data_IF_678789750950
#
_entry.id   IF_678789750950
#
_cell.length_a   1.000
_cell.length_b   1.000
_cell.length_c   1.000
_cell.angle_alpha   90.00
_cell.angle_beta   90.00
_cell.angle_gamma   90.00
#
_symmetry.space_group_name_H-M   'P 1'
#
loop_
_entity.id
_entity.type
_entity.pdbx_description
1 polymer ?
#
# COMPACT_ATOMS: atom_id res chain seq x y z
N UNK A 1 -62.43 21.86 17.25
CA UNK A 1 -61.20 22.00 17.04
C UNK A 1 -59.40 21.14 16.89
N UNK A 2 -59.70 19.77 17.40
CA UNK A 2 -58.73 18.60 17.51
C UNK A 2 -57.93 17.99 16.49
N UNK A 3 -58.79 18.28 15.15
CA UNK A 3 -58.47 17.02 14.08
C UNK A 3 -58.06 17.42 13.06
N UNK A 4 -57.17 18.95 12.79
CA UNK A 4 -56.29 19.51 11.81
C UNK A 4 -54.74 19.27 12.12
N UNK A 5 -54.74 19.11 13.39
CA UNK A 5 -53.03 18.94 13.94
C UNK A 5 -52.41 17.50 13.75
N UNK A 6 -53.15 16.73 14.17
CA UNK A 6 -52.30 15.29 13.91
C UNK A 6 -52.74 14.94 12.33
N UNK A 7 -53.11 15.05 12.18
CA UNK A 7 -53.22 14.99 10.00
C UNK A 7 -52.28 15.65 8.83
N UNK A 8 -51.81 17.19 9.61
CA UNK A 8 -50.73 17.99 9.37
C UNK A 8 -49.04 17.42 9.70
N UNK A 9 -49.01 16.92 11.30
CA UNK A 9 -48.04 15.89 11.98
C UNK A 9 -47.64 14.83 11.11
N UNK A 10 -48.71 14.09 10.31
CA UNK A 10 -48.63 12.95 9.48
C UNK A 10 -48.16 13.34 8.26
N UNK A 11 -48.64 14.12 7.82
CA UNK A 11 -47.94 14.64 6.17
C UNK A 11 -46.61 14.84 6.46
N UNK A 12 -46.13 15.81 7.12
CA UNK A 12 -44.53 16.32 7.56
C UNK A 12 -43.85 15.33 7.85
N UNK A 13 -44.26 14.19 8.62
CA UNK A 13 -43.26 13.11 9.01
C UNK A 13 -43.32 11.87 7.22
N UNK A 14 -44.62 11.61 6.86
CA UNK A 14 -44.33 11.02 5.39
C UNK A 14 -43.54 11.90 4.59
N UNK A 15 -43.38 13.26 4.62
CA UNK A 15 -42.34 13.82 3.24
C UNK A 15 -41.11 13.96 3.74
N UNK A 16 -40.70 14.00 5.19
CA UNK A 16 -39.35 13.92 5.73
C UNK A 16 -38.45 12.55 5.60
N UNK A 17 -39.42 11.27 5.96
CA UNK A 17 -39.10 9.91 6.00
C UNK A 17 -38.87 9.57 4.70
N UNK A 18 -39.30 9.31 3.77
CA UNK A 18 -38.99 8.89 2.10
C UNK A 18 -38.03 9.62 1.50
N UNK A 19 -37.38 10.87 1.78
CA UNK A 19 -35.71 10.79 1.10
C UNK A 19 -35.30 10.57 2.13
N UNK A 20 -35.19 10.28 3.42
CA UNK A 20 -33.85 9.73 4.34
C UNK A 20 -33.87 8.36 3.87
N UNK A 21 -35.19 7.65 3.81
CA UNK A 21 -35.03 5.99 3.34
C UNK A 21 -34.63 5.78 1.97
N UNK A 22 -35.15 6.39 0.87
CA UNK A 22 -33.96 6.94 -0.31
C UNK A 22 -32.91 6.84 -0.53
N UNK A 23 -32.27 7.64 0.33
CA UNK A 23 -30.96 7.91 0.92
C UNK A 23 -30.12 7.09 1.43
N UNK A 24 -30.91 6.36 1.94
CA UNK A 24 -30.44 5.19 3.29
C UNK A 24 -29.77 3.89 2.22
N UNK A 25 -31.31 3.23 1.24
CA UNK A 25 -31.33 2.60 0.35
C UNK A 25 -30.10 3.19 -0.76
N UNK A 26 -29.67 3.66 -1.12
CA UNK A 26 -29.04 4.31 -2.20
C UNK A 26 -27.27 4.05 -1.09
N UNK A 27 -27.11 4.57 0.01
CA UNK A 27 -25.75 4.63 0.54
C UNK A 27 -25.75 2.99 0.70
N UNK A 28 -26.63 1.98 0.95
CA UNK A 28 -26.44 0.55 1.01
C UNK A 28 -25.94 0.12 -0.21
N UNK A 29 -26.38 0.17 -1.20
CA UNK A 29 -26.58 -0.09 -2.99
C UNK A 29 -24.88 0.27 -2.90
N UNK A 30 -24.80 1.64 -2.62
CA UNK A 30 -23.19 1.86 -3.61
C UNK A 30 -21.96 1.14 -1.82
N UNK A 31 -22.44 1.18 -0.65
CA UNK A 31 -21.30 0.14 -0.06
C UNK A 31 -21.66 -1.03 -0.42
N UNK A 32 -22.30 -1.53 -0.79
CA UNK A 32 -22.58 -2.94 -1.52
C UNK A 32 -21.42 -3.49 -2.63
N UNK A 33 -21.76 -2.45 -3.38
CA UNK A 33 -21.07 -2.67 -4.82
C UNK A 33 -19.95 -2.14 -4.23
N UNK A 34 -19.39 -1.40 -3.58
CA UNK A 34 -17.73 -0.95 -3.28
C UNK A 34 -17.06 -2.16 -2.49
N UNK A 35 -18.17 -2.85 -1.71
CA UNK A 35 -17.62 -4.22 -0.79
C UNK A 35 -17.23 -5.11 -1.85
N UNK A 36 -18.36 -5.85 -2.83
CA UNK A 36 -17.73 -6.33 -4.01
C UNK A 36 -16.57 -6.62 -4.91
N UNK A 37 -16.49 -4.85 -5.33
CA UNK A 37 -15.13 -4.61 -5.92
C UNK A 37 -13.93 -4.62 -4.71
N UNK A 38 -13.81 -4.37 -3.64
CA UNK A 38 -12.68 -4.40 -3.07
C UNK A 38 -12.46 -5.91 -2.47
N UNK A 39 -13.50 -6.95 -2.84
CA UNK A 39 -13.17 -8.26 -2.71
C UNK A 39 -12.37 -8.81 -3.53
N UNK A 40 -12.79 -8.32 -4.94
CA UNK A 40 -12.29 -8.81 -6.08
C UNK A 40 -10.54 -8.26 -6.23
N UNK A 41 -10.48 -6.76 -6.04
CA UNK A 41 -9.59 -6.05 -6.29
C UNK A 41 -8.62 -6.32 -5.25
N UNK A 42 -8.91 -6.29 -4.11
CA UNK A 42 -7.75 -6.38 -3.11
C UNK A 42 -6.54 -7.31 -3.07
N UNK A 43 -6.89 -8.55 -3.36
CA UNK A 43 -6.11 -10.09 -4.04
C UNK A 43 -5.20 -9.76 -5.07
N UNK A 44 -5.81 -9.13 -6.25
CA UNK A 44 -4.95 -8.61 -7.68
C UNK A 44 -3.81 -7.44 -6.91
N UNK A 45 -4.47 -6.67 -6.19
CA UNK A 45 -3.55 -5.62 -5.63
C UNK A 45 -2.26 -6.09 -4.96
N UNK A 46 -2.55 -6.85 -3.85
CA UNK A 46 -1.81 -7.67 -2.93
C UNK A 46 -0.58 -8.57 -3.81
N UNK A 47 -1.07 -9.45 -4.82
CA UNK A 47 0.15 -10.24 -5.85
C UNK A 47 0.39 -9.55 -6.75
N UNK A 48 0.14 -7.78 -7.00
CA UNK A 48 0.70 -7.01 -7.70
C UNK A 48 2.18 -6.65 -6.96
N UNK A 49 2.15 -6.05 -5.84
CA UNK A 49 2.49 -5.34 -5.25
C UNK A 49 3.95 -6.19 -3.93
N UNK A 50 3.48 -7.63 -4.09
CA UNK A 50 4.49 -8.49 -3.65
C UNK A 50 5.38 -8.71 -4.91
N UNK A 51 5.17 -8.83 -6.26
CA UNK A 51 5.85 -9.50 -7.39
C UNK A 51 7.02 -7.94 -7.73
N UNK A 52 6.28 -6.74 -7.55
CA UNK A 52 6.80 -5.25 -7.54
C UNK A 52 7.60 -5.95 -6.73
N UNK A 53 7.67 -5.91 -5.35
CA UNK A 53 8.43 -6.07 -3.99
C UNK A 53 9.49 -7.42 -4.06
N UNK A 54 9.12 -8.21 -5.03
CA UNK A 54 10.07 -9.26 -5.16
C UNK A 54 11.08 -8.87 -6.19
N UNK A 55 10.89 -8.38 -7.41
CA UNK A 55 11.43 -7.60 -8.44
C UNK A 55 12.62 -6.93 -7.80
N UNK A 56 11.95 -5.82 -7.16
CA UNK A 56 12.88 -4.52 -6.65
C UNK A 56 14.03 -5.56 -5.73
N UNK A 57 14.13 -6.67 -5.01
CA UNK A 57 14.66 -6.69 -4.16
C UNK A 57 15.88 -7.85 -5.23
N UNK A 58 15.72 -8.53 -6.63
CA UNK A 58 16.12 -8.88 -7.60
C UNK A 58 17.44 -8.27 -8.28
N UNK A 59 16.63 -6.36 -8.13
CA UNK A 59 17.05 -5.31 -8.91
C UNK A 59 18.63 -5.26 -8.15
N UNK A 60 18.77 -5.68 -6.89
CA UNK A 60 19.90 -4.73 -5.64
C UNK A 60 20.86 -6.32 -5.48
N UNK A 61 20.09 -7.48 -5.52
CA UNK A 61 20.94 -8.70 -5.62
C UNK A 61 21.54 -8.79 -7.05
N UNK A 62 22.91 -9.99 -6.72
CA UNK A 62 23.59 -10.34 -7.28
C UNK A 62 22.90 -10.74 -9.19
N UNK A 63 23.45 -10.87 -10.64
CA UNK A 63 23.20 -10.76 -11.45
C UNK A 63 22.98 -12.53 -11.71
N UNK A 64 21.55 -12.71 -11.78
CA UNK A 64 21.40 -14.74 -11.88
C UNK A 64 20.08 -14.81 -11.01
N UNK A 65 19.55 -13.98 -9.78
CA UNK A 65 18.85 -14.39 -8.86
C UNK A 65 17.82 -14.28 -9.58
N UNK A 66 16.80 -15.44 -9.07
CA UNK A 66 15.49 -15.68 -9.46
C UNK A 66 14.63 -15.18 -8.21
N UNK A 67 13.07 -14.51 -8.24
CA UNK A 67 12.05 -14.42 -7.09
C UNK A 67 11.65 -15.78 -6.39
N UNK A 68 12.28 -16.35 -7.28
CA UNK A 68 12.05 -17.73 -6.37
C UNK A 68 13.06 -18.51 -5.20
N UNK A 69 14.29 -18.01 -6.01
CA UNK A 69 15.05 -18.43 -4.70
C UNK A 69 15.22 -17.61 -3.45
N UNK A 70 13.67 -16.39 -3.40
CA UNK A 70 14.18 -15.42 -1.96
C UNK A 70 13.49 -16.29 -1.17
N UNK A 71 14.19 -16.17 0.29
CA UNK A 71 13.41 -16.55 1.54
C UNK A 71 12.88 -15.27 1.99
N UNK A 72 11.45 -15.12 2.22
CA UNK A 72 11.43 -14.04 3.54
C UNK A 72 11.70 -14.09 4.93
N UNK A 73 12.47 -13.12 5.50
CA UNK A 73 12.61 -13.52 6.72
C UNK A 73 11.55 -12.73 7.71
N UNK A 74 11.21 -13.58 8.11
CA UNK A 74 9.81 -13.16 9.36
C UNK A 74 10.68 -12.29 10.64
N UNK A 75 10.10 -11.48 11.09
CA UNK A 75 10.66 -11.32 13.00
C UNK A 75 11.44 -10.20 12.81
N UNK A 76 11.34 -9.43 11.78
CA UNK A 76 12.41 -8.03 11.56
C UNK A 76 11.44 -6.91 13.22
N UNK A 77 12.50 -7.16 14.31
CA UNK A 77 12.24 -5.81 15.17
C UNK A 77 13.06 -5.09 15.02
N UNK A 78 13.95 -4.70 13.69
CA UNK A 78 15.04 -3.02 13.70
C UNK A 78 13.66 -2.15 12.57
N UNK A 79 13.36 -0.95 13.96
CA UNK A 79 12.69 0.57 13.17
C UNK A 79 13.26 0.43 11.97
N UNK A 80 11.61 0.78 11.35
CA UNK A 80 11.60 0.99 9.62
C UNK A 80 12.54 0.04 8.72
N UNK A 81 12.58 -1.31 9.20
CA UNK A 81 12.76 -2.10 8.11
C UNK A 81 11.27 -2.82 8.14
N UNK A 82 10.64 -2.76 7.11
CA UNK A 82 9.57 -3.56 6.55
C UNK A 82 9.62 -4.89 5.81
N UNK A 83 10.67 -5.02 5.33
CA UNK A 83 10.86 -6.75 4.65
C UNK A 83 12.21 -6.84 4.61
N UNK A 84 12.71 -7.97 4.96
CA UNK A 84 13.35 -8.45 4.66
C UNK A 84 13.91 -10.19 3.64
N UNK A 85 14.86 -10.03 2.67
CA UNK A 85 14.95 -11.91 1.81
C UNK A 85 16.02 -12.39 1.75
N UNK A 86 16.25 -13.55 2.19
CA UNK A 86 17.60 -14.47 2.07
C UNK A 86 17.84 -15.14 0.46
N UNK A 87 18.92 -14.94 0.31
CA UNK A 87 19.14 -16.43 -0.92
C UNK A 87 19.62 -16.93 -0.28
N UNK A 88 19.73 -18.13 -1.54
CA UNK A 88 20.35 -19.68 -0.98
C UNK A 88 22.19 -19.56 -0.92
N UNK A 89 22.49 -18.61 -1.47
CA UNK A 89 24.03 -18.12 -1.59
C UNK A 89 24.48 -17.31 -0.18
N UNK A 90 23.52 -16.97 0.33
CA UNK A 90 23.81 -16.07 2.22
C UNK A 90 23.61 -14.73 1.72
N UNK A 91 23.39 -14.07 0.45
CA UNK A 91 22.94 -12.68 0.67
C UNK A 91 21.64 -11.82 1.04
N UNK A 92 22.25 -11.09 1.64
CA UNK A 92 20.99 -10.67 1.90
C UNK A 92 20.26 -9.16 1.39
N UNK A 93 18.92 -9.11 1.03
CA UNK A 93 18.05 -8.26 0.81
C UNK A 93 17.54 -7.29 2.00
N UNK A 94 17.48 -6.15 2.06
CA UNK A 94 16.38 -5.48 3.41
C UNK A 94 15.83 -4.20 2.60
N UNK A 95 14.33 -4.49 2.41
CA UNK A 95 13.54 -3.05 2.51
C UNK A 95 13.14 -2.41 3.88
N UNK A 96 14.07 -0.95 3.73
CA UNK A 96 13.67 0.18 4.45
C UNK A 96 12.67 1.30 4.19
N UNK A 97 11.75 1.49 4.99
CA UNK A 97 10.91 2.55 4.46
C UNK A 97 10.87 4.08 5.70
N UNK A 98 10.94 5.33 5.04
CA UNK A 98 11.37 6.48 6.05
C UNK A 98 10.63 7.30 5.52
N UNK A 99 9.95 8.30 6.17
CA UNK A 99 9.02 9.29 6.00
C UNK A 99 10.11 10.05 4.91
N UNK A 100 9.83 10.66 3.69
CA UNK A 100 10.57 11.64 3.07
C UNK A 100 10.19 13.00 2.83
N UNK A 101 10.62 14.13 2.00
CA UNK A 101 10.55 15.53 2.08
C UNK A 101 9.17 15.43 1.55
N UNK A 102 8.47 14.90 1.44
CA UNK A 102 6.48 15.33 0.69
C UNK A 102 5.61 14.30 1.74
N UNK A 103 6.07 14.27 2.72
CA UNK A 103 5.43 13.88 3.74
C UNK A 103 4.87 12.21 3.91
N UNK A 104 5.27 11.37 2.57
CA UNK A 104 4.95 10.06 2.09
C UNK A 104 6.40 9.42 2.23
N UNK A 105 6.48 8.01 2.26
CA UNK A 105 7.35 7.41 2.38
C UNK A 105 8.04 7.10 1.18
N UNK A 106 10.14 7.02 1.25
CA UNK A 106 10.45 6.49 0.65
C UNK A 106 11.11 5.12 0.87
N UNK A 107 10.93 4.22 -0.02
CA UNK A 107 11.62 3.31 0.01
C UNK A 107 12.54 2.66 -0.41
N UNK A 108 13.99 2.57 0.37
CA UNK A 108 15.27 1.49 0.23
C UNK A 108 15.11 0.30 0.06
N UNK A 109 15.86 -0.33 -0.72
CA UNK A 109 16.31 -1.65 -0.80
C UNK A 109 17.99 -1.95 -1.10
N UNK A 110 17.98 -2.35 0.20
CA UNK A 110 19.60 -2.49 0.00
C UNK A 110 20.32 -3.76 0.21
N UNK A 111 21.10 -4.39 -0.92
CA UNK A 111 21.69 -6.15 -0.62
C UNK A 111 22.88 -5.77 0.27
N UNK A 112 22.92 -6.90 0.97
CA UNK A 112 24.26 -7.37 1.22
C UNK A 112 25.12 -8.61 1.21
N UNK A 113 26.11 -8.79 0.33
CA UNK A 113 26.77 -10.09 0.48
C UNK A 113 27.34 -10.68 2.03
N UNK A 114 27.05 -12.52 1.44
CA UNK A 114 27.37 -12.97 2.46
C UNK A 114 28.60 -12.69 3.68
N UNK A 115 29.20 -11.60 3.55
CA UNK A 115 30.53 -11.21 4.11
C UNK A 115 29.77 -9.47 4.79
N UNK A 116 28.75 -9.25 4.97
CA UNK A 116 28.57 -7.94 5.15
C UNK A 116 28.41 -7.17 4.52
N UNK A 117 29.05 -6.80 3.36
CA UNK A 117 29.25 -5.67 2.32
C UNK A 117 28.12 -5.65 1.75
N UNK A 118 28.18 -3.70 1.06
CA UNK A 118 26.67 -3.61 0.13
C UNK A 118 27.72 -3.95 -1.38
N UNK A 119 26.07 -4.83 -1.98
CA UNK A 119 26.44 -5.47 -3.01
C UNK A 119 25.35 -4.43 -3.79
N UNK A 120 24.67 -4.18 -3.53
CA UNK A 120 23.67 -3.09 -4.40
C UNK A 120 22.76 -2.45 -3.59
N UNK A 121 22.00 -1.02 -4.14
CA UNK A 121 21.23 -0.22 -3.26
C UNK A 121 20.10 -0.05 -4.31
N UNK A 122 19.04 0.40 -4.40
CA UNK A 122 18.09 0.99 -4.83
C UNK A 122 17.01 1.76 -4.18
N UNK A 123 16.33 3.01 -4.49
CA UNK A 123 15.84 3.55 -3.79
C UNK A 123 14.41 3.90 -4.76
N UNK A 124 13.37 3.55 -4.23
CA UNK A 124 12.28 3.65 -4.92
C UNK A 124 11.88 5.44 -4.02
N UNK A 125 11.73 6.46 -4.68
CA UNK A 125 11.75 7.79 -4.28
C UNK A 125 10.33 8.26 -5.56
N UNK A 126 9.54 7.28 -6.11
CA UNK A 126 8.05 7.69 -6.88
C UNK A 126 7.24 8.56 -6.23
N UNK A 127 6.85 8.55 -5.16
CA UNK A 127 5.96 9.56 -3.99
C UNK A 127 6.50 10.42 -3.73
N UNK A 128 8.08 10.91 -4.12
CA UNK A 128 8.57 11.86 -3.81
C UNK A 128 7.76 13.25 -4.49
N UNK A 129 8.13 14.83 -4.18
CA UNK A 129 7.97 15.83 -5.18
C UNK A 129 8.77 15.48 -6.23
N UNK A 130 8.49 15.68 -7.60
CA UNK A 130 9.14 15.73 -8.95
C UNK A 130 10.66 16.82 -8.53
N UNK A 131 11.73 16.77 -8.86
CA UNK A 131 12.41 17.63 -9.08
C UNK A 131 13.60 18.03 -7.84
N UNK A 132 12.87 17.68 -6.31
CA UNK A 132 13.32 17.39 -5.13
C UNK A 132 13.57 16.53 -4.78
N UNK A 133 12.66 15.40 -4.11
CA UNK A 133 12.33 14.52 -3.25
C UNK A 133 12.88 13.17 -4.49
N UNK A 134 12.53 13.19 -5.73
CA UNK A 134 12.51 12.14 -6.88
C UNK A 134 13.98 12.31 -6.87
N UNK A 135 14.95 13.13 -6.64
CA UNK A 135 16.59 13.18 -7.77
C UNK A 135 17.01 11.92 -6.56
N UNK A 136 16.74 11.67 -5.50
CA UNK A 136 17.58 10.39 -4.65
C UNK A 136 17.17 9.20 -5.56
N UNK A 137 16.28 9.22 -6.06
CA UNK A 137 16.20 7.58 -6.91
C UNK A 137 16.83 7.92 -8.06
N UNK A 138 17.65 8.87 -8.39
CA UNK A 138 18.24 8.76 -9.56
C UNK A 138 20.09 7.75 -9.31
N UNK A 139 20.34 7.03 -10.14
CA UNK A 139 21.76 6.47 -10.49
C UNK A 139 22.86 6.80 -10.01
N UNK A 140 23.28 8.03 -9.85
CA UNK A 140 24.26 8.86 -9.36
C UNK A 140 24.19 8.67 -7.85
N UNK A 141 22.95 8.16 -6.93
CA UNK A 141 22.93 8.62 -5.36
C UNK A 141 22.84 6.95 -4.82
N UNK A 142 22.70 5.62 -6.18
CA UNK A 142 22.31 4.09 -5.59
C UNK A 142 23.92 3.35 -6.12
#
# INVERSE_FOLDING_TARGET
>A
MANHSSAEKQSASKELVFPVVVLVVICLVCSAILAVLNNITAPIIEANTRAETLAAYVSVLPQGTTTDALTELENLTTANVTGAVKTAAGDVAVKAAATGYSGKDVTVYVAFDGNGAISGISIDASTQTTGIGSKVGEERFA
#
